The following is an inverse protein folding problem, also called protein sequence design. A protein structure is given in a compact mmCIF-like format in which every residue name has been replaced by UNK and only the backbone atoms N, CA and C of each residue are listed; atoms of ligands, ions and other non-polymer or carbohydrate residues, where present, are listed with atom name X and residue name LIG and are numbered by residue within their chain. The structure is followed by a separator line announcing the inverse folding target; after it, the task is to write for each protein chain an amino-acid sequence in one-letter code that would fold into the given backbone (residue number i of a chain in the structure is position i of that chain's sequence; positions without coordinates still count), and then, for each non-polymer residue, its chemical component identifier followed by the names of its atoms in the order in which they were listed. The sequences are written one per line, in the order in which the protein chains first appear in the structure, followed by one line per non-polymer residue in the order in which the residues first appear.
data_IF_426522098654
#
_entry.id   IF_426522098654
#
_cell.length_a   1.000
_cell.length_b   1.000
_cell.length_c   1.000
_cell.angle_alpha   90.00
_cell.angle_beta   90.00
_cell.angle_gamma   90.00
#
_symmetry.space_group_name_H-M   'P 1'
#
loop_
_entity.id
_entity.type
_entity.pdbx_description
1 polymer ?
#
# COMPACT_ATOMS: atom_id res chain seq x y z
N UNK A 1 -18.76 29.57 20.74
CA UNK A 1 -18.07 27.99 19.57
C UNK A 1 -18.44 26.66 20.21
N UNK A 2 -18.79 25.68 19.72
CA UNK A 2 -18.54 24.37 20.28
C UNK A 2 -19.01 23.41 19.27
N UNK A 3 -19.36 23.79 18.19
CA UNK A 3 -20.15 23.02 17.32
C UNK A 3 -19.41 21.92 16.26
N UNK A 4 -17.97 22.94 16.06
CA UNK A 4 -16.91 22.63 14.75
C UNK A 4 -16.01 20.96 15.35
N UNK A 5 -15.81 21.29 16.59
CA UNK A 5 -15.38 20.08 17.27
C UNK A 5 -16.09 18.80 17.42
N UNK A 6 -17.26 18.99 17.66
CA UNK A 6 -18.38 17.68 17.80
C UNK A 6 -18.75 16.63 16.63
N UNK A 7 -18.81 18.31 15.39
CA UNK A 7 -18.72 17.32 14.33
C UNK A 7 -17.76 16.65 13.28
N UNK A 8 -16.79 16.99 13.74
CA UNK A 8 -15.08 16.26 13.22
C UNK A 8 -15.53 14.73 14.00
N UNK A 9 -15.66 14.68 15.31
CA UNK A 9 -15.44 13.75 15.79
C UNK A 9 -16.37 12.52 15.64
N UNK A 10 -17.61 12.98 15.22
CA UNK A 10 -19.13 12.02 14.67
C UNK A 10 -18.53 11.51 13.32
N UNK A 11 -17.93 12.20 12.44
CA UNK A 11 -17.73 11.91 11.41
C UNK A 11 -16.57 11.08 11.35
N UNK A 12 -15.26 11.49 12.40
CA UNK A 12 -14.32 10.04 12.40
C UNK A 12 -14.81 8.91 12.86
N UNK A 13 -15.57 9.58 14.26
CA UNK A 13 -16.43 7.58 14.35
C UNK A 13 -17.39 7.04 13.17
N UNK A 14 -17.81 7.78 12.44
CA UNK A 14 -18.51 6.94 11.22
C UNK A 14 -17.26 6.33 10.26
N UNK A 15 -16.48 7.18 9.81
CA UNK A 15 -15.38 6.96 9.11
C UNK A 15 -14.57 5.22 9.94
N UNK A 16 -14.53 5.01 11.31
CA UNK A 16 -13.55 3.78 11.74
C UNK A 16 -14.66 2.80 11.58
N UNK A 17 -15.79 2.89 11.62
CA UNK A 17 -16.85 2.17 11.68
C UNK A 17 -17.43 1.29 10.09
N UNK A 18 -16.63 2.35 9.51
CA UNK A 18 -16.96 1.93 8.00
C UNK A 18 -15.25 1.54 7.34
N UNK A 19 -14.12 1.40 8.56
CA UNK A 19 -12.66 0.56 7.71
C UNK A 19 -13.32 -0.61 8.17
N UNK A 20 -13.65 -1.25 9.43
CA UNK A 20 -14.77 -2.34 9.95
C UNK A 20 -15.03 -2.99 8.84
N UNK A 21 -15.92 -2.61 8.17
CA UNK A 21 -16.55 -2.94 7.35
C UNK A 21 -16.03 -3.50 5.96
N UNK A 22 -14.84 -3.05 5.63
CA UNK A 22 -13.95 -3.51 4.81
C UNK A 22 -13.60 -4.88 4.02
N UNK A 23 -14.00 -5.41 5.13
CA UNK A 23 -13.60 -6.94 5.70
C UNK A 23 -14.24 -7.94 5.18
N UNK A 24 -15.32 -7.42 4.88
CA UNK A 24 -16.76 -7.97 4.42
C UNK A 24 -16.28 -8.32 2.88
N UNK A 25 -16.24 -6.85 2.15
CA UNK A 25 -16.39 -7.14 0.85
C UNK A 25 -15.60 -8.24 0.28
N UNK A 26 -16.50 -8.66 -1.04
CA UNK A 26 -15.96 -9.83 -2.32
C UNK A 26 -15.62 -8.86 -3.26
N UNK A 27 -13.95 -8.83 -3.59
CA UNK A 27 -13.74 -8.06 -5.20
C UNK A 27 -13.62 -9.24 -5.95
N UNK A 28 -13.78 -9.07 -7.22
CA UNK A 28 -13.57 -9.89 -8.39
C UNK A 28 -12.35 -8.52 -8.99
N UNK A 29 -10.93 -9.14 -9.45
CA UNK A 29 -10.19 -8.19 -9.70
C UNK A 29 -9.58 -9.50 -11.33
N UNK A 30 -9.50 -8.23 -11.73
CA UNK A 30 -9.44 -8.68 -13.59
C UNK A 30 -7.91 -7.41 -14.35
N UNK A 31 -6.90 -8.14 -14.58
CA UNK A 31 -6.02 -7.01 -15.14
C UNK A 31 -4.75 -7.52 -15.49
N UNK A 32 -3.94 -6.91 -15.83
CA UNK A 32 -2.40 -7.17 -16.05
C UNK A 32 -1.66 -7.26 -14.65
N UNK A 33 -1.15 -8.16 -14.29
CA UNK A 33 -0.08 -8.28 -13.50
C UNK A 33 1.28 -9.01 -13.48
N UNK A 34 1.86 -8.05 -12.70
CA UNK A 34 3.58 -8.05 -12.92
C UNK A 34 4.60 -8.35 -11.54
N UNK A 35 5.69 -8.70 -12.26
CA UNK A 35 6.39 -8.81 -11.08
C UNK A 35 7.07 -7.57 -10.46
N UNK A 36 7.13 -6.99 -9.95
CA UNK A 36 7.72 -5.96 -9.41
C UNK A 36 9.37 -6.61 -8.54
N UNK A 37 10.01 -6.29 -9.00
CA UNK A 37 11.29 -6.96 -8.13
C UNK A 37 12.38 -5.45 -7.89
N UNK A 38 12.97 -5.28 -7.16
CA UNK A 38 13.98 -4.83 -6.01
C UNK A 38 15.06 -5.85 -5.56
N UNK A 39 16.28 -5.22 -6.43
CA UNK A 39 17.34 -5.50 -6.46
C UNK A 39 18.59 -4.37 -5.60
N UNK A 40 18.65 -4.24 -4.10
CA UNK A 40 19.00 -3.78 -3.17
C UNK A 40 21.34 -4.15 -3.10
N UNK A 41 21.88 -2.85 -3.28
CA UNK A 41 22.67 -3.32 -3.07
C UNK A 41 23.79 -2.03 -2.93
N UNK A 42 25.17 -2.06 -2.97
CA UNK A 42 26.30 -0.71 -3.23
C UNK A 42 26.78 -0.45 -4.48
N UNK A 43 27.01 0.81 -4.23
CA UNK A 43 28.17 1.16 -5.53
C UNK A 43 29.14 1.54 -5.01
N UNK A 44 30.18 0.32 -4.60
CA UNK A 44 31.67 1.42 -4.64
C UNK A 44 32.80 1.44 -5.18
N UNK A 45 32.76 1.45 -6.42
CA UNK A 45 33.25 1.65 -8.13
C UNK A 45 32.49 1.42 -9.44
N UNK A 46 33.75 2.15 -9.95
CA UNK A 46 32.85 2.22 -11.55
C UNK A 46 33.51 0.87 -12.56
N UNK A 47 32.53 0.47 -13.41
CA UNK A 47 32.97 -0.44 -14.18
C UNK A 47 34.47 -0.35 -14.71
N UNK A 48 35.52 -1.44 -15.17
CA UNK A 48 37.05 -0.84 -15.79
C UNK A 48 36.41 -1.40 -17.76
N UNK A 49 35.04 -2.00 -17.99
CA UNK A 49 34.95 -1.60 -19.05
C UNK A 49 34.01 -0.99 -19.61
N UNK A 50 33.50 -0.01 -19.10
CA UNK A 50 32.51 0.92 -19.02
C UNK A 50 32.25 1.77 -18.25
N UNK A 51 31.99 3.42 -18.43
CA UNK A 51 31.74 4.23 -17.74
C UNK A 51 30.48 4.25 -17.13
N UNK A 52 30.08 3.09 -15.83
CA UNK A 52 28.77 2.61 -15.35
C UNK A 52 29.63 2.04 -14.23
N UNK A 53 28.19 2.27 -13.04
CA UNK A 53 28.40 1.86 -11.77
C UNK A 53 28.44 0.54 -11.61
N UNK A 54 29.28 -0.47 -10.85
CA UNK A 54 28.78 -1.44 -10.65
C UNK A 54 28.24 -1.83 -9.13
N UNK A 55 26.71 -2.30 -9.25
CA UNK A 55 26.07 -2.70 -7.88
C UNK A 55 26.60 -3.90 -7.70
N UNK A 56 27.18 -3.58 -6.42
CA UNK A 56 27.30 -4.78 -5.51
C UNK A 56 25.51 -5.69 -5.07
N UNK A 57 24.92 -6.60 -5.40
CA UNK A 57 23.79 -6.89 -4.71
C UNK A 57 23.89 -7.45 -3.44
N UNK A 58 22.99 -7.15 -2.06
CA UNK A 58 23.21 -7.17 -1.59
C UNK A 58 21.52 -8.31 -0.63
N UNK A 59 20.60 -7.67 -1.73
CA UNK A 59 19.14 -8.09 -1.51
C UNK A 59 18.60 -8.16 -2.39
N UNK A 60 17.52 -9.12 -3.16
CA UNK A 60 16.37 -8.84 -3.33
C UNK A 60 15.13 -9.21 -2.92
N UNK A 61 14.23 -8.43 -3.28
CA UNK A 61 12.94 -8.49 -2.78
C UNK A 61 11.68 -8.89 -4.00
N UNK A 62 10.55 -9.19 -4.28
CA UNK A 62 10.18 -9.77 -5.32
C UNK A 62 8.72 -9.67 -4.36
N UNK A 63 7.63 -8.96 -5.61
CA UNK A 63 6.30 -8.45 -5.18
C UNK A 63 5.43 -8.06 -6.28
N UNK A 64 4.10 -8.47 -6.19
CA UNK A 64 3.06 -8.99 -7.05
C UNK A 64 2.90 -7.27 -7.37
N UNK A 65 3.05 -7.08 -8.40
CA UNK A 65 2.51 -5.56 -9.07
C UNK A 65 1.05 -5.29 -9.77
N UNK A 66 1.04 -4.18 -10.47
CA UNK A 66 0.06 -3.74 -11.35
C UNK A 66 -1.44 -4.56 -10.55
N UNK A 67 -2.47 -5.27 -11.14
CA UNK A 67 -3.46 -5.80 -10.76
C UNK A 67 -3.01 -6.87 -8.98
N UNK A 68 -1.88 -7.24 -9.72
CA UNK A 68 -1.44 -7.81 -7.97
C UNK A 68 -1.44 -7.26 -6.91
N UNK A 69 -0.67 -5.94 -6.87
CA UNK A 69 -0.58 -4.99 -5.72
C UNK A 69 -2.11 -4.40 -5.58
N UNK A 70 -3.21 -4.19 -6.31
CA UNK A 70 -4.41 -4.01 -6.01
C UNK A 70 -5.42 -5.24 -5.29
N UNK A 71 -4.52 -6.63 -5.46
CA UNK A 71 -4.99 -7.72 -4.68
C UNK A 71 -4.34 -7.72 -3.45
N UNK A 72 -2.67 -7.08 -3.49
CA UNK A 72 -1.92 -6.81 -1.50
C UNK A 72 -2.99 -6.06 -0.91
N UNK A 73 -3.47 -5.23 -1.87
CA UNK A 73 -4.10 -3.86 -0.88
C UNK A 73 -5.41 -4.79 -0.51
N UNK A 74 -5.88 -4.80 -1.33
CA UNK A 74 -7.77 -5.59 -0.57
C UNK A 74 -7.46 -6.63 0.32
N UNK A 75 -6.52 -7.41 0.24
CA UNK A 75 -6.12 -8.64 0.74
C UNK A 75 -5.73 -8.31 2.25
N UNK A 76 -4.74 -6.87 2.58
CA UNK A 76 -4.19 -6.21 3.28
C UNK A 76 -5.47 -5.39 3.96
N UNK A 77 -6.29 -5.05 3.65
CA UNK A 77 -7.46 -4.34 4.10
C UNK A 77 -8.53 -5.88 4.63
N UNK A 78 -8.19 -7.00 4.56
CA UNK A 78 -9.13 -8.10 4.73
C UNK A 78 -10.20 -8.85 3.75
N UNK A 79 -10.12 -7.56 2.63
CA UNK A 79 -11.07 -8.06 1.93
C UNK A 79 -10.66 -9.78 1.28
N UNK A 80 -12.10 -10.30 0.64
CA UNK A 80 -11.97 -11.60 -0.16
C UNK A 80 -11.57 -11.16 -1.77
N UNK A 81 -10.68 -11.75 -2.33
CA UNK A 81 -10.38 -11.22 -3.49
C UNK A 81 -10.68 -12.83 -4.89
N UNK A 82 -11.54 -12.90 -5.80
CA UNK A 82 -11.15 -13.53 -7.08
C UNK A 82 -10.22 -12.58 -7.59
N UNK A 83 -9.39 -13.64 -8.16
CA UNK A 83 -7.80 -12.67 -9.22
C UNK A 83 -8.09 -13.60 -10.37
N UNK A 84 -8.15 -12.98 -11.73
CA UNK A 84 -8.25 -12.91 -12.74
C UNK A 84 -7.40 -12.84 -13.33
N UNK A 85 -5.95 -12.98 -14.19
CA UNK A 85 -4.52 -12.68 -14.76
C UNK A 85 -4.22 -13.80 -16.01
N UNK A 86 -2.86 -13.33 -16.87
CA UNK A 86 -2.30 -13.75 -17.99
C UNK A 86 -0.80 -13.64 -17.35
N UNK A 87 -0.43 -14.74 -17.20
CA UNK A 87 1.17 -14.74 -16.94
C UNK A 87 1.70 -15.37 -18.20
N UNK A 88 3.29 -15.43 -18.10
CA UNK A 88 3.96 -16.29 -18.95
C UNK A 88 4.41 -17.73 -18.66
N UNK A 89 4.66 -18.86 -19.65
CA UNK A 89 5.24 -19.80 -19.10
C UNK A 89 6.69 -19.84 -18.83
N UNK A 90 6.98 -18.81 -17.67
CA UNK A 90 8.31 -18.69 -16.96
C UNK A 90 8.43 -18.54 -15.77
N UNK A 91 9.77 -18.19 -14.99
CA UNK A 91 9.72 -18.00 -14.05
C UNK A 91 9.21 -17.34 -13.27
N UNK A 92 9.63 -15.85 -13.45
CA UNK A 92 8.71 -14.81 -12.57
C UNK A 92 6.91 -15.33 -13.07
N UNK A 93 6.13 -15.82 -13.70
CA UNK A 93 4.99 -16.32 -13.52
C UNK A 93 5.01 -17.37 -12.54
N UNK A 94 5.72 -18.19 -12.91
CA UNK A 94 5.69 -19.21 -11.21
C UNK A 94 5.85 -18.75 -10.41
N UNK A 95 6.94 -17.73 -9.93
CA UNK A 95 6.82 -16.79 -8.65
C UNK A 95 5.82 -16.15 -8.11
N UNK A 96 5.09 -15.52 -9.71
CA UNK A 96 3.58 -14.32 -9.42
C UNK A 96 2.62 -15.85 -8.81
N UNK A 97 2.44 -16.64 -9.46
CA UNK A 97 1.49 -17.44 -8.79
C UNK A 97 1.91 -17.93 -7.48
N UNK A 98 2.86 -18.18 -6.99
CA UNK A 98 3.48 -18.34 -5.27
C UNK A 98 3.30 -17.30 -4.95
N UNK A 99 3.10 -15.88 -4.89
CA UNK A 99 3.16 -14.95 -4.49
C UNK A 99 1.88 -14.58 -4.13
N UNK A 100 1.25 -14.40 -5.19
CA UNK A 100 -0.38 -14.59 -5.33
C UNK A 100 -0.96 -15.18 -4.47
N UNK A 101 -0.88 -16.91 -4.68
CA UNK A 101 -1.37 -17.94 -3.81
C UNK A 101 -0.93 -17.65 -2.33
N UNK A 102 0.02 -17.63 -1.59
CA UNK A 102 0.39 -16.96 -0.70
C UNK A 102 -0.60 -15.97 0.37
N UNK A 103 -1.30 -15.01 -0.29
CA UNK A 103 -1.98 -13.65 0.23
C UNK A 103 -3.53 -14.57 1.02
N UNK A 104 -3.51 -14.12 1.64
CA UNK A 104 -4.75 -14.60 2.71
C UNK A 104 -6.17 -14.33 1.97
N UNK A 105 -7.05 -15.13 1.94
CA UNK A 105 -8.43 -15.10 1.31
C UNK A 105 -8.05 -14.72 -0.46
N UNK A 106 -7.75 -15.43 -0.91
CA UNK A 106 -7.21 -15.23 -2.84
C UNK A 106 -7.79 -16.43 -3.10
N UNK A 107 -8.49 -16.31 -4.08
CA UNK A 107 -8.77 -17.26 -5.00
C UNK A 107 -8.21 -16.79 -7.25
N UNK A 108 -6.76 -17.18 -6.85
CA UNK A 108 -5.80 -16.93 -8.44
C UNK A 108 -6.42 -18.25 -9.22
N UNK A 109 -6.77 -17.07 -9.95
CA UNK A 109 -7.14 -17.48 -11.63
C UNK A 109 -6.33 -17.05 -12.73
N UNK A 110 -4.58 -17.25 -12.52
CA UNK A 110 -3.83 -16.75 -13.29
C UNK A 110 -3.45 -17.79 -14.58
N UNK A 111 -3.89 -17.20 -15.90
CA UNK A 111 -3.77 -18.20 -17.06
C UNK A 111 -2.65 -18.06 -17.51
N UNK A 112 -1.89 -19.18 -18.14
CA UNK A 112 -0.70 -19.53 -18.76
C UNK A 112 -0.68 -19.42 -20.29
N UNK A 113 0.00 -18.31 -20.69
CA UNK A 113 0.07 -18.39 -22.27
C UNK A 113 1.68 -18.82 -22.35
N UNK A 114 1.94 -19.38 -23.04
CA UNK A 114 3.61 -20.26 -23.76
C UNK A 114 3.27 -19.24 -25.01
N UNK A 115 5.27 -18.45 -24.96
CA UNK A 115 5.54 -17.63 -25.57
C UNK A 115 5.40 -16.15 -25.27
N UNK A 116 4.69 -16.15 -24.73
CA UNK A 116 4.48 -14.33 -23.79
C UNK A 116 5.34 -14.43 -22.41
N UNK A 117 6.30 -13.12 -22.96
CA UNK A 117 7.04 -12.91 -20.81
C UNK A 117 6.26 -12.53 -20.57
N UNK A 118 5.94 -13.03 -18.94
CA UNK A 118 5.62 -11.84 -17.61
C UNK A 118 5.93 -11.28 -17.75
N UNK A 119 5.19 -9.84 -18.02
CA UNK A 119 5.63 -8.62 -17.35
C UNK A 119 6.23 -8.56 -15.72
N UNK A 120 7.99 -8.17 -15.99
CA UNK A 120 8.80 -7.90 -14.96
C UNK A 120 9.25 -6.97 -14.98
N UNK A 121 9.13 -5.91 -13.67
CA UNK A 121 10.10 -4.30 -13.63
C UNK A 121 10.96 -4.26 -12.45
N UNK A 122 12.01 -4.82 -12.72
CA UNK A 122 13.05 -5.02 -11.91
C UNK A 122 14.02 -3.24 -11.51
N UNK A 123 13.80 -3.37 -10.47
CA UNK A 123 14.44 -1.83 -10.10
C UNK A 123 15.96 -1.70 -9.05
N UNK A 124 16.64 -1.06 -9.43
CA UNK A 124 18.16 -1.21 -8.37
C UNK A 124 18.32 -0.17 -8.18
N UNK A 125 18.60 -0.47 -6.57
CA UNK A 125 18.53 0.53 -5.57
C UNK A 125 19.86 0.21 -4.90
N UNK A 126 20.51 1.83 -4.69
CA UNK A 126 21.40 1.69 -3.76
C UNK A 126 21.39 3.02 -2.82
N UNK A 127 22.13 2.90 -1.70
CA UNK A 127 21.75 4.19 -0.92
C UNK A 127 20.23 5.06 -0.72
N UNK A 128 19.62 3.89 -0.70
CA UNK A 128 17.60 4.11 -0.76
C UNK A 128 17.37 5.50 -2.19
N UNK A 129 18.64 5.37 -3.28
CA UNK A 129 18.26 5.83 -4.36
C UNK A 129 18.15 4.87 -5.96
N UNK A 130 17.02 4.95 -6.50
CA UNK A 130 16.86 4.11 -7.72
C UNK A 130 17.90 4.49 -9.04
N UNK A 131 18.66 3.35 -9.10
CA UNK A 131 20.12 3.77 -10.12
C UNK A 131 19.31 3.47 -11.50
N UNK A 132 18.78 2.16 -11.90
CA UNK A 132 18.09 1.92 -13.20
C UNK A 132 16.82 1.31 -12.71
N UNK A 133 16.15 1.16 -14.06
CA UNK A 133 15.08 0.46 -14.14
C UNK A 133 14.94 -0.58 -15.44
N UNK A 134 14.73 -2.01 -15.24
CA UNK A 134 14.73 -2.86 -16.67
C UNK A 134 13.57 -3.05 -16.69
N UNK A 135 12.72 -3.17 -17.62
CA UNK A 135 11.29 -3.78 -17.97
C UNK A 135 11.40 -4.89 -19.25
N UNK A 136 10.83 -5.94 -18.58
CA UNK A 136 10.71 -7.01 -19.38
C UNK A 136 8.79 -7.13 -19.84
N UNK A 137 8.64 -7.29 -20.77
CA UNK A 137 7.23 -6.89 -21.28
C UNK A 137 6.50 -7.42 -22.57
N UNK A 138 5.73 -7.92 -22.99
CA UNK A 138 5.02 -7.80 -23.99
C UNK A 138 3.61 -7.13 -24.01
N UNK A 139 3.61 -6.02 -24.51
CA UNK A 139 2.22 -5.47 -24.26
C UNK A 139 1.10 -5.36 -25.38
N UNK A 140 1.29 -6.77 -26.33
CA UNK A 140 0.40 -6.94 -27.23
C UNK A 140 -0.78 -7.71 -26.89
N UNK A 141 -1.79 -8.00 -27.66
CA UNK A 141 -3.26 -8.69 -26.91
C UNK A 141 -2.94 -9.95 -25.79
N UNK A 142 -3.49 -10.38 -25.25
CA UNK A 142 -3.51 -11.87 -24.95
C UNK A 142 -4.62 -12.96 -26.41
N UNK A 143 -3.41 -14.26 -26.23
CA UNK A 143 -4.36 -15.14 -26.93
C UNK A 143 -5.72 -15.05 -27.56
N UNK A 144 -6.52 -14.68 -28.44
CA UNK A 144 -8.06 -15.12 -28.44
C UNK A 144 -8.78 -15.81 -27.48
N UNK A 145 -8.41 -17.19 -27.71
CA UNK A 145 -8.87 -18.62 -27.29
C UNK A 145 -8.86 -18.45 -25.71
N UNK A 146 -7.74 -17.52 -25.12
CA UNK A 146 -7.37 -17.33 -23.78
C UNK A 146 -8.42 -16.20 -23.48
N UNK A 147 -8.50 -15.02 -24.22
CA UNK A 147 -9.76 -13.92 -23.91
C UNK A 147 -10.67 -14.34 -23.65
N UNK A 148 -11.25 -15.27 -24.61
CA UNK A 148 -12.63 -15.88 -24.39
C UNK A 148 -12.53 -16.91 -22.58
N UNK A 149 -11.55 -17.70 -22.63
CA UNK A 149 -11.55 -18.35 -21.29
C UNK A 149 -11.58 -17.56 -20.10
N UNK A 150 -10.69 -16.43 -20.44
CA UNK A 150 -10.26 -15.71 -19.12
C UNK A 150 -11.61 -14.59 -19.13
N UNK A 151 -12.46 -14.03 -19.85
CA UNK A 151 -14.08 -13.53 -19.81
C UNK A 151 -15.40 -14.81 -19.46
N UNK A 152 -14.93 -15.80 -19.28
CA UNK A 152 -15.84 -16.70 -18.83
C UNK A 152 -15.63 -17.43 -17.23
N UNK A 153 -14.62 -16.93 -16.97
CA UNK A 153 -14.41 -17.19 -15.67
C UNK A 153 -14.11 -15.75 -14.61
N UNK A 154 -13.81 -14.93 -15.64
CA UNK A 154 -14.37 -13.89 -14.93
C UNK A 154 -16.40 -13.29 -14.64
N UNK A 155 -16.83 -13.94 -15.60
CA UNK A 155 -18.41 -13.20 -15.75
C UNK A 155 -19.02 -14.96 -14.57
N UNK A 156 -17.96 -16.19 -14.54
CA UNK A 156 -18.58 -16.59 -13.24
C UNK A 156 -18.42 -16.04 -11.96
N UNK A 157 -17.49 -15.80 -11.73
CA UNK A 157 -16.42 -14.68 -10.58
C UNK A 157 -17.46 -13.89 -10.48
N UNK A 158 -17.70 -13.35 -11.49
CA UNK A 158 -19.11 -12.01 -10.87
C UNK A 158 -20.05 -12.18 -10.45
N UNK A 159 -20.47 -13.34 -10.56
CA UNK A 159 -22.13 -14.15 -9.77
C UNK A 159 -21.66 -14.28 -8.27
N UNK A 160 -20.14 -14.51 -7.49
CA UNK A 160 -19.87 -14.86 -6.60
C UNK A 160 -18.81 -13.42 -5.57
N UNK A 161 -19.00 -12.43 -6.72
CA UNK A 161 -18.46 -11.10 -5.71
C UNK A 161 -19.27 -10.03 -5.84
N UNK A 162 -19.22 -8.82 -5.11
CA UNK A 162 -19.71 -7.43 -4.43
C UNK A 162 -19.14 -6.91 -5.81
N UNK A 163 -18.13 -6.80 -6.49
CA UNK A 163 -17.00 -5.75 -6.96
C UNK A 163 -16.73 -6.29 -7.81
N UNK A 164 -16.85 -5.57 -8.79
CA UNK A 164 -15.17 -5.52 -10.34
C UNK A 164 -14.45 -4.77 -10.31
N UNK A 165 -13.60 -5.03 -10.54
CA UNK A 165 -12.04 -4.15 -10.54
C UNK A 165 -11.30 -4.55 -12.02
N UNK A 166 -11.14 -3.90 -12.79
CA UNK A 166 -10.62 -3.72 -14.16
C UNK A 166 -9.26 -2.93 -14.00
N UNK A 167 -8.29 -3.67 -13.78
CA UNK A 167 -6.99 -3.16 -13.67
C UNK A 167 -5.65 -2.88 -15.04
N UNK A 168 -6.07 -1.72 -15.99
CA UNK A 168 -5.88 -1.76 -17.30
C UNK A 168 -4.01 -1.28 -17.31
N UNK A 169 -3.21 -1.62 -17.07
CA UNK A 169 -1.82 -1.36 -17.46
C UNK A 169 -1.49 -1.44 -18.74
N UNK A 170 -2.39 -1.92 -19.67
CA UNK A 170 -1.85 -1.78 -21.26
C UNK A 170 -0.98 -2.98 -21.68
N UNK A 171 -1.28 -4.07 -21.05
CA UNK A 171 -0.37 -5.38 -21.23
C UNK A 171 -1.36 -6.54 -21.77
N UNK A 172 -2.08 -6.06 -22.62
CA UNK A 172 -3.17 -7.23 -23.34
C UNK A 172 -4.52 -7.98 -22.40
N UNK A 173 -4.14 -7.54 -20.99
CA UNK A 173 -5.24 -8.57 -20.85
C UNK A 173 -6.51 -8.12 -21.22
N UNK A 174 -6.69 -6.77 -20.81
CA UNK A 174 -8.66 -6.52 -21.22
C UNK A 174 -7.74 -6.08 -22.44
N UNK A 175 -7.50 -6.14 -23.38
CA UNK A 175 -7.35 -5.49 -25.05
C UNK A 175 -8.85 -6.01 -25.67
N UNK A 176 -8.92 -5.06 -26.58
CA UNK A 176 -10.12 -5.49 -27.35
C UNK A 176 -11.67 -5.62 -26.58
N UNK A 177 -12.59 -6.29 -26.22
CA UNK A 177 -13.52 -6.51 -26.53
C UNK A 177 -14.01 -6.70 -24.86
N UNK A 178 -12.43 -7.52 -24.32
CA UNK A 178 -12.45 -7.94 -22.78
C UNK A 178 -13.24 -7.03 -21.58
N UNK A 179 -12.34 -5.71 -21.93
CA UNK A 179 -13.10 -4.55 -20.90
C UNK A 179 -15.09 -5.16 -21.00
N UNK A 180 -15.34 -4.78 -21.96
CA UNK A 180 -16.63 -4.13 -22.49
C UNK A 180 -17.59 -5.57 -21.91
N UNK A 181 -16.86 -7.00 -22.43
CA UNK A 181 -17.66 -7.82 -22.00
C UNK A 181 -18.12 -8.39 -20.71
N UNK A 182 -16.48 -7.73 -19.98
CA UNK A 182 -16.69 -8.31 -18.16
C UNK A 182 -17.67 -7.27 -18.00
N UNK A 183 -17.39 -5.74 -18.74
CA UNK A 183 -18.82 -4.19 -17.99
C UNK A 183 -20.16 -5.06 -17.95
N UNK A 184 -20.30 -5.70 -19.37
CA UNK A 184 -21.89 -6.16 -19.30
C UNK A 184 -22.14 -6.95 -18.79
N UNK A 185 -21.60 -7.99 -18.31
CA UNK A 185 -22.02 -9.48 -17.38
C UNK A 185 -21.70 -8.81 -16.15
N UNK A 186 -21.08 -7.80 -15.68
CA UNK A 186 -20.95 -6.82 -13.85
C UNK A 186 -22.60 -6.77 -13.97
N UNK A 187 -22.54 -5.37 -15.15
CA UNK A 187 -24.00 -4.65 -15.29
C UNK A 187 -25.24 -5.73 -15.06
N UNK A 188 -25.31 -6.64 -15.73
CA UNK A 188 -26.52 -7.58 -16.05
C UNK A 188 -26.58 -8.46 -14.47
N UNK A 189 -25.52 -9.04 -13.73
CA UNK A 189 -25.52 -9.27 -12.50
C UNK A 189 -25.51 -7.91 -11.13
N UNK A 190 -25.52 -6.75 -11.51
CA UNK A 190 -26.44 -5.72 -10.61
C UNK A 190 -25.04 -5.92 -9.97
N UNK A 191 -23.72 -6.44 -10.35
CA UNK A 191 -22.35 -5.36 -9.36
C UNK A 191 -21.72 -4.26 -10.16
N UNK A 192 -21.30 -3.46 -9.50
CA UNK A 192 -20.71 -2.23 -9.77
C UNK A 192 -18.98 -2.55 -10.22
N UNK A 193 -19.06 -2.15 -11.08
CA UNK A 193 -17.53 -2.00 -11.76
C UNK A 193 -16.35 -0.63 -11.56
N UNK A 194 -15.21 -0.81 -10.94
CA UNK A 194 -14.50 -0.04 -10.48
C UNK A 194 -13.40 -0.32 -11.74
N UNK A 195 -12.86 0.43 -12.66
CA UNK A 195 -12.02 0.28 -13.50
C UNK A 195 -10.70 1.48 -13.36
N UNK A 196 -9.62 0.96 -12.98
CA UNK A 196 -8.19 2.06 -12.97
C UNK A 196 -7.37 1.44 -14.21
N UNK A 197 -7.25 3.04 -15.68
CA UNK A 197 -6.67 2.78 -16.35
C UNK A 197 -5.57 2.93 -16.16
N UNK A 198 -4.17 2.75 -16.39
CA UNK A 198 -2.92 3.58 -16.87
C UNK A 198 -3.11 3.76 -17.95
N UNK A 199 -3.25 4.87 -18.26
CA UNK A 199 -3.80 5.47 -19.71
C UNK A 199 -4.62 5.25 -21.36
N UNK A 200 -4.40 5.30 -21.95
CA UNK A 200 -4.86 4.51 -23.27
C UNK A 200 -6.21 5.06 -23.47
N UNK A 201 -6.91 4.68 -24.25
CA UNK A 201 -8.56 4.74 -24.84
C UNK A 201 -9.65 4.89 -23.61
N UNK A 202 -9.79 5.80 -23.23
CA UNK A 202 -10.79 5.61 -21.85
C UNK A 202 -12.22 5.25 -22.72
N UNK A 203 -12.83 4.95 -23.63
CA UNK A 203 -13.96 5.28 -24.07
C UNK A 203 -14.57 3.48 -24.25
N UNK A 204 -13.08 2.86 -24.22
CA UNK A 204 -13.77 0.88 -23.85
C UNK A 204 -14.36 0.74 -22.69
N UNK A 205 -13.83 1.62 -21.26
CA UNK A 205 -14.42 1.45 -20.23
C UNK A 205 -15.93 2.08 -20.01
N UNK A 206 -16.71 2.36 -21.07
CA UNK A 206 -18.05 2.92 -21.34
C UNK A 206 -18.76 2.11 -20.21
N UNK A 207 -19.81 2.83 -19.72
CA UNK A 207 -21.13 2.11 -18.74
C UNK A 207 -20.52 1.31 -17.41
N UNK A 208 -19.31 1.87 -16.85
CA UNK A 208 -18.51 1.37 -15.68
C UNK A 208 -18.83 2.12 -14.51
N UNK A 209 -19.04 2.10 -13.51
CA UNK A 209 -20.04 2.57 -12.19
C UNK A 209 -18.99 3.43 -11.75
N UNK A 210 -17.51 3.51 -11.88
CA UNK A 210 -16.52 4.40 -11.49
C UNK A 210 -15.10 3.80 -12.22
N UNK A 211 -14.55 5.28 -12.84
CA UNK A 211 -12.80 4.89 -13.74
C UNK A 211 -12.67 5.75 -12.82
N UNK A 212 -10.92 6.01 -12.55
CA UNK A 212 -10.11 6.43 -11.42
C UNK A 212 -8.72 6.75 -12.12
N UNK A 213 -9.09 7.31 -13.43
CA UNK A 213 -7.71 7.59 -14.36
C UNK A 213 -7.00 8.78 -13.81
N UNK A 214 -5.51 9.29 -14.24
CA UNK A 214 -4.68 9.95 -13.75
C UNK A 214 -5.00 11.07 -14.30
N UNK A 215 -4.76 12.11 -13.91
CA UNK A 215 -5.25 13.75 -14.81
C UNK A 215 -4.99 13.96 -15.96
N UNK A 216 -3.34 13.44 -16.51
CA UNK A 216 -3.16 13.37 -18.08
C UNK A 216 -3.73 12.55 -19.06
N UNK A 217 -4.44 11.23 -18.41
CA UNK A 217 -5.32 10.50 -18.99
C UNK A 217 -6.67 11.09 -19.22
N UNK A 218 -6.93 11.78 -18.43
CA UNK A 218 -8.36 12.76 -18.22
C UNK A 218 -8.31 14.17 -19.36
N UNK A 219 -7.38 14.88 -19.36
CA UNK A 219 -6.76 15.74 -20.54
C UNK A 219 -6.40 15.03 -21.53
N UNK A 220 -6.22 13.81 -21.99
CA UNK A 220 -6.29 13.40 -23.55
C UNK A 220 -7.62 13.11 -23.59
N UNK A 221 -8.21 12.27 -23.19
CA UNK A 221 -9.36 11.81 -23.64
C UNK A 221 -10.41 12.76 -23.23
N UNK A 222 -10.31 14.40 -23.07
CA UNK A 222 -11.70 14.78 -23.17
C UNK A 222 -11.10 16.32 -23.90
N UNK A 223 -10.08 16.41 -23.46
CA UNK A 223 -9.39 17.71 -24.61
C UNK A 223 -9.43 18.89 -23.57
N UNK A 224 -9.78 18.77 -22.67
CA UNK A 224 -9.77 19.81 -21.40
C UNK A 224 -8.62 20.01 -21.21
N UNK A 225 -8.50 21.15 -20.55
CA UNK A 225 -7.45 21.50 -19.30
C UNK A 225 -7.58 20.59 -18.14
N UNK A 226 -6.92 20.46 -17.05
CA UNK A 226 -6.89 19.89 -15.61
C UNK A 226 -6.17 20.32 -14.30
N UNK A 227 -5.74 21.49 -14.83
CA UNK A 227 -4.41 22.74 -14.20
C UNK A 227 -5.44 22.71 -12.81
N UNK A 228 -6.64 23.36 -12.74
CA UNK A 228 -7.37 23.76 -11.56
C UNK A 228 -8.45 22.60 -11.35
N UNK A 229 -9.06 23.16 -9.95
CA UNK A 229 -10.23 22.39 -9.27
C UNK A 229 -11.02 22.15 -9.92
N UNK A 230 -11.96 23.11 -10.67
CA UNK A 230 -12.69 23.70 -11.59
C UNK A 230 -12.75 23.29 -12.94
N UNK A 231 -11.58 23.03 -13.47
CA UNK A 231 -10.92 22.82 -15.02
C UNK A 231 -11.25 21.21 -14.51
N UNK A 232 -10.20 20.37 -13.48
CA UNK A 232 -10.72 19.13 -13.20
C UNK A 232 -11.95 18.41 -13.40
N UNK A 233 -12.73 19.27 -12.57
CA UNK A 233 -14.47 18.76 -12.60
C UNK A 233 -15.15 18.92 -13.83
N UNK A 234 -14.24 19.84 -14.18
CA UNK A 234 -15.32 20.14 -15.99
C UNK A 234 -15.16 19.11 -17.01
N UNK A 235 -14.07 18.72 -16.75
CA UNK A 235 -12.83 17.15 -17.65
C UNK A 235 -13.86 15.81 -17.17
N UNK A 236 -13.80 16.30 -16.25
CA UNK A 236 -14.36 15.12 -15.23
C UNK A 236 -15.88 14.82 -15.85
N UNK A 237 -16.66 15.67 -15.58
CA UNK A 237 -17.81 15.59 -16.18
C UNK A 237 -18.19 15.88 -17.68
N UNK A 238 -17.64 16.20 -18.17
CA UNK A 238 -17.19 15.79 -19.26
C UNK A 238 -16.93 14.40 -19.92
N UNK A 239 -16.36 13.68 -19.14
CA UNK A 239 -15.82 12.24 -19.46
C UNK A 239 -17.03 11.38 -19.09
N UNK A 240 -17.44 11.70 -17.93
CA UNK A 240 -18.82 10.64 -17.57
C UNK A 240 -19.65 10.47 -18.43
N UNK A 241 -20.60 11.94 -19.12
CA UNK A 241 -21.34 11.91 -20.41
C UNK A 241 -20.98 11.17 -21.37
N UNK A 242 -20.05 11.38 -21.87
CA UNK A 242 -19.28 10.80 -23.17
C UNK A 242 -19.41 9.56 -23.14
N UNK A 243 -19.07 8.73 -21.74
CA UNK A 243 -18.95 7.31 -21.83
C UNK A 243 -20.23 6.75 -20.92
N UNK A 244 -21.04 7.22 -20.53
CA UNK A 244 -22.29 6.94 -19.45
C UNK A 244 -22.10 6.37 -18.19
N UNK A 245 -20.60 6.91 -17.40
CA UNK A 245 -20.08 6.30 -16.61
C UNK A 245 -20.89 6.66 -15.26
N UNK A 246 -20.65 6.03 -14.43
CA UNK A 246 -21.18 6.09 -13.21
C UNK A 246 -20.98 7.38 -12.06
N UNK A 247 -19.48 7.24 -11.92
CA UNK A 247 -18.76 8.04 -11.36
C UNK A 247 -17.21 8.53 -11.88
N UNK A 248 -16.49 9.68 -11.75
CA UNK A 248 -14.91 9.95 -12.13
C UNK A 248 -14.51 10.26 -10.83
N UNK A 249 -12.87 9.45 -10.01
CA UNK A 249 -12.67 10.14 -9.41
C UNK A 249 -10.58 10.11 -10.03
N UNK A 250 -10.48 11.10 -9.64
CA UNK A 250 -8.94 11.55 -9.91
C UNK A 250 -8.06 11.97 -8.94
N UNK A 251 -7.23 10.80 -8.86
CA UNK A 251 -6.42 11.38 -7.39
C UNK A 251 -5.47 12.06 -8.09
N UNK A 252 -4.78 13.39 -7.30
CA UNK A 252 -4.29 14.68 -6.99
C UNK A 252 -2.90 14.53 -6.46
N UNK A 253 -2.23 13.65 -5.87
CA UNK A 253 -1.01 13.31 -5.34
C UNK A 253 -1.71 14.05 -3.97
N UNK A 254 -0.32 14.85 -3.49
CA UNK A 254 -0.53 15.53 -1.97
C UNK A 254 -1.93 16.99 -2.12
N UNK A 255 -2.37 17.02 -3.35
CA UNK A 255 -4.11 17.92 -3.30
C UNK A 255 -5.15 17.03 -2.95
N UNK A 256 -4.76 15.66 -2.73
CA UNK A 256 -5.93 14.44 -2.32
C UNK A 256 -6.61 13.82 -3.60
N UNK A 257 -7.79 14.07 -3.70
CA UNK A 257 -8.62 13.37 -4.69
C UNK A 257 -9.92 14.68 -5.67
N UNK A 258 -10.47 14.58 -6.33
CA UNK A 258 -11.74 15.08 -6.82
C UNK A 258 -12.42 13.89 -7.44
N UNK A 259 -13.54 13.93 -6.90
CA UNK A 259 -14.87 12.81 -7.49
C UNK A 259 -15.70 13.90 -7.75
N UNK A 260 -15.94 13.12 -8.74
CA UNK A 260 -17.53 13.54 -9.95
C UNK A 260 -18.89 12.35 -9.76
N UNK A 261 -19.82 12.81 -9.35
CA UNK A 261 -20.63 11.43 -9.07
C UNK A 261 -22.31 11.60 -9.18
N UNK A 262 -23.33 10.83 -9.01
CA UNK A 262 -24.76 11.45 -9.00
C UNK A 262 -24.92 12.18 -10.14
N UNK A 263 -25.97 13.39 -9.72
CA UNK A 263 -26.06 14.28 -10.85
C UNK A 263 -25.11 15.57 -11.11
N UNK A 264 -23.84 15.03 -11.47
CA UNK A 264 -22.76 15.75 -11.17
C UNK A 264 -22.18 16.77 -10.38
N UNK A 265 -22.57 16.19 -9.19
CA UNK A 265 -21.90 16.37 -7.61
C UNK A 265 -20.22 16.56 -7.89
N UNK A 266 -19.82 17.34 -6.97
CA UNK A 266 -18.25 17.11 -7.57
C UNK A 266 -18.22 17.50 -5.22
N UNK A 267 -17.10 16.69 -5.27
CA UNK A 267 -16.32 16.25 -4.12
C UNK A 267 -15.13 16.68 -3.86
N UNK A 268 -14.17 17.64 -3.60
CA UNK A 268 -12.82 17.59 -3.35
C UNK A 268 -12.60 16.69 -2.34
N UNK A 269 -11.61 15.91 -1.97
CA UNK A 269 -11.05 15.49 -0.83
C UNK A 269 -9.59 15.77 -0.44
N UNK A 270 -8.78 16.62 0.48
CA UNK A 270 -7.77 16.74 0.32
C UNK A 270 -6.70 15.80 0.75
N UNK A 271 -5.60 15.71 0.42
CA UNK A 271 -4.91 14.73 1.79
C UNK A 271 -4.05 15.15 2.76
N UNK A 272 -3.83 14.96 3.69
CA UNK A 272 -3.02 15.37 4.41
C UNK A 272 -1.58 15.69 3.27
N UNK A 273 -0.82 16.71 3.59
CA UNK A 273 0.25 16.55 2.93
C UNK A 273 1.68 15.85 3.80
N UNK A 274 2.75 15.18 2.63
CA UNK A 274 4.04 14.23 3.61
C UNK A 274 4.97 14.75 3.12
N UNK A 275 6.00 15.20 3.78
CA UNK A 275 7.11 15.24 3.37
C UNK A 275 8.28 14.62 2.72
N UNK A 276 7.59 13.00 2.73
CA UNK A 276 8.15 12.07 2.08
C UNK A 276 6.77 11.86 1.48
N UNK A 277 7.42 11.81 -0.18
CA UNK A 277 6.48 11.54 -1.15
C UNK A 277 7.55 10.13 -2.57
N UNK A 278 6.82 8.74 -1.99
CA UNK A 278 6.87 7.33 -2.73
C UNK A 278 5.58 7.44 -3.62
N UNK A 279 5.33 8.27 -4.88
CA UNK A 279 4.26 7.55 -5.65
C UNK A 279 3.58 6.38 -5.98
N UNK A 280 5.14 5.58 -5.47
CA UNK A 280 4.52 4.19 -6.38
C UNK A 280 3.58 3.67 -5.15
N UNK A 281 2.64 3.06 -5.92
CA UNK A 281 1.58 1.70 -6.17
C UNK A 281 0.15 2.80 -5.45
N UNK A 282 0.63 3.90 -5.36
CA UNK A 282 -0.88 4.50 -4.46
C UNK A 282 -2.17 4.76 -5.04
N UNK A 283 -1.83 4.68 -6.54
CA UNK A 283 -3.48 4.50 -7.36
C UNK A 283 -3.74 3.12 -6.98
N UNK A 284 -2.88 1.72 -6.90
CA UNK A 284 -3.78 0.95 -6.48
C UNK A 284 -4.09 0.33 -5.22
N UNK A 285 -3.85 1.33 -4.11
CA UNK A 285 -4.22 1.54 -3.16
C UNK A 285 -5.64 2.15 -3.16
N UNK A 286 -5.88 3.48 -3.83
CA UNK A 286 -6.90 3.83 -3.68
C UNK A 286 -7.43 3.41 -4.47
N UNK A 287 -7.64 2.39 -5.36
CA UNK A 287 -8.67 1.69 -6.31
C UNK A 287 -9.09 0.52 -5.04
N UNK A 288 -8.14 -0.27 -4.68
CA UNK A 288 -8.36 -1.17 -3.49
C UNK A 288 -9.49 -0.68 -2.43
N UNK A 289 -8.99 0.45 -1.85
CA UNK A 289 -9.68 1.29 -0.78
C UNK A 289 -11.46 1.67 -1.38
N UNK A 290 -11.23 1.80 -2.83
CA UNK A 290 -12.65 2.39 -3.49
C UNK A 290 -13.15 0.83 -3.26
N UNK A 291 -12.68 -0.11 -3.79
CA UNK A 291 -13.77 -1.41 -4.35
C UNK A 291 -14.04 -2.07 -2.98
N UNK A 292 -13.15 -2.04 -2.28
CA UNK A 292 -13.58 -2.89 -0.68
C UNK A 292 -14.66 -2.03 -0.19
N UNK A 293 -14.81 -0.91 -0.20
CA UNK A 293 -15.87 0.07 0.41
C UNK A 293 -17.13 -0.08 -0.39
N UNK A 294 -17.09 -0.02 -1.55
CA UNK A 294 -18.27 -0.27 -2.73
C UNK A 294 -18.39 -1.99 -2.21
N UNK A 295 -18.01 -2.98 -1.89
CA UNK A 295 -18.16 -4.27 -1.84
C UNK A 295 -18.74 -4.19 -0.80
N UNK A 296 -18.65 -3.36 0.83
CA UNK A 296 -18.61 -3.44 1.88
C UNK A 296 -20.54 -2.58 1.54
N UNK A 297 -20.44 -2.04 0.28
CA UNK A 297 -21.86 -1.25 0.63
C UNK A 297 -21.78 0.10 1.02
N UNK A 298 -20.90 0.63 1.02
CA UNK A 298 -20.65 1.97 1.56
C UNK A 298 -20.93 2.86 0.74
N UNK A 299 -21.45 4.23 0.92
CA UNK A 299 -21.88 4.92 -0.21
C UNK A 299 -20.22 5.86 -0.58
N UNK A 300 -20.58 5.82 -2.01
CA UNK A 300 -19.03 6.50 -2.36
C UNK A 300 -18.08 7.78 -2.34
N UNK A 301 -19.48 8.82 -1.59
CA UNK A 301 -18.86 9.73 -0.63
C UNK A 301 -17.82 9.25 0.16
N UNK A 302 -17.82 8.37 0.94
CA UNK A 302 -17.56 7.07 2.36
C UNK A 302 -16.30 7.01 1.53
N UNK A 303 -16.54 6.14 0.66
CA UNK A 303 -15.42 5.72 -0.02
C UNK A 303 -14.33 5.81 -0.52
N UNK A 304 -14.46 7.73 -1.36
CA UNK A 304 -13.16 8.73 -1.71
C UNK A 304 -12.87 9.25 -0.47
N UNK A 305 -13.85 9.52 0.70
CA UNK A 305 -12.84 9.62 1.75
C UNK A 305 -11.98 9.11 2.32
N UNK A 306 -12.29 8.09 2.54
CA UNK A 306 -10.91 6.39 2.71
C UNK A 306 -9.93 6.42 1.88
N UNK A 307 -10.18 6.36 0.69
CA UNK A 307 -9.56 6.60 -0.42
C UNK A 307 -8.30 7.81 -0.38
N UNK A 308 -8.81 8.82 0.00
CA UNK A 308 -8.25 9.81 0.52
C UNK A 308 -7.15 9.67 1.42
N UNK A 309 -7.41 9.03 2.53
CA UNK A 309 -6.52 8.75 3.88
C UNK A 309 -6.03 7.76 3.44
N UNK A 310 -5.77 6.68 2.68
CA UNK A 310 -5.17 5.96 1.95
C UNK A 310 -3.85 6.54 0.81
N UNK A 311 -4.37 7.30 -0.06
CA UNK A 311 -2.89 8.11 0.10
C UNK A 311 -2.09 9.17 0.88
N UNK A 312 -3.03 9.39 1.68
CA UNK A 312 -1.92 10.02 3.21
C UNK A 312 -0.86 9.14 3.40
N UNK A 313 -1.56 7.16 3.68
CA UNK A 313 -0.73 6.85 4.38
C UNK A 313 0.29 5.81 3.07
N UNK A 314 0.11 5.66 1.88
CA UNK A 314 1.13 5.23 1.03
C UNK A 314 2.13 6.40 1.07
N UNK A 315 1.95 7.50 1.05
CA UNK A 315 2.34 8.67 0.45
C UNK A 315 4.09 8.46 1.44
N UNK A 316 3.53 8.15 2.63
CA UNK A 316 4.27 8.03 3.83
C UNK A 316 5.64 6.78 3.94
N UNK A 317 4.94 5.97 3.01
CA UNK A 317 5.68 4.72 2.61
C UNK A 317 6.95 4.94 1.73
N UNK A 318 7.99 4.08 1.69
CA UNK A 318 8.88 3.63 1.16
C UNK A 318 8.32 2.35 -0.11
N UNK A 319 8.30 2.58 -1.21
CA UNK A 319 8.34 1.65 -2.37
C UNK A 319 6.74 1.38 -1.85
N UNK A 320 6.70 0.24 -2.88
CA UNK A 320 5.27 -0.58 -2.92
C UNK A 320 4.25 -1.04 -2.27
N UNK A 321 4.00 -0.12 -0.89
CA UNK A 321 3.70 -0.41 0.21
C UNK A 321 1.86 -0.85 0.26
N UNK A 322 1.43 -1.24 1.02
CA UNK A 322 0.52 -1.69 0.91
C UNK A 322 -0.82 -0.78 1.74
N UNK A 323 -1.67 -0.14 2.37
CA UNK A 323 -3.11 0.09 3.56
C UNK A 323 -3.80 -1.09 3.97
N UNK A 324 -3.13 -0.79 5.02
CA UNK A 324 -4.22 -1.87 6.13
C UNK A 324 -5.49 -1.12 6.85
N UNK A 325 -6.05 -1.80 7.35
CA UNK A 325 -7.05 -0.86 8.16
C UNK A 325 -7.22 -0.75 9.71
N UNK A 326 -6.10 -1.40 9.83
CA UNK A 326 -5.19 -0.70 11.60
C UNK A 326 -4.99 0.69 10.94
N UNK A 327 -4.09 0.63 10.05
CA UNK A 327 -3.25 2.33 9.41
C UNK A 327 -4.35 2.89 9.25
N UNK A 328 -5.38 2.61 8.58
CA UNK A 328 -6.49 3.43 7.84
C UNK A 328 -7.24 4.20 9.00
N UNK A 329 -7.69 3.34 10.28
CA UNK A 329 -7.53 3.58 11.48
C UNK A 329 -7.07 4.37 12.12
N UNK A 330 -5.65 4.56 12.22
CA UNK A 330 -4.85 4.95 12.85
C UNK A 330 -4.81 6.58 12.21
N UNK A 331 -4.79 6.75 11.05
CA UNK A 331 -4.40 7.83 10.40
C UNK A 331 -5.56 8.63 10.86
N UNK A 332 -7.28 8.16 10.79
CA UNK A 332 -8.19 8.75 11.26
C UNK A 332 -8.48 9.51 12.64
N UNK A 333 -7.90 8.76 13.69
CA UNK A 333 -7.17 8.76 15.23
C UNK A 333 -6.44 9.03 15.96
N UNK A 334 -5.79 10.18 15.81
CA UNK A 334 -4.70 10.42 15.53
C UNK A 334 -3.99 10.17 17.37
N UNK A 335 -5.18 10.60 18.02
CA UNK A 335 -4.80 10.85 19.50
C UNK A 335 -5.59 9.58 20.36
N UNK A 336 -6.64 8.29 19.68
CA UNK A 336 -7.16 7.38 20.33
C UNK A 336 -6.08 5.92 21.06
N UNK A 337 -4.96 5.91 20.08
CA UNK A 337 -4.20 4.87 20.27
C UNK A 337 -3.19 4.98 21.24
N UNK A 338 -2.71 6.25 21.87
CA UNK A 338 -1.65 6.41 22.83
C UNK A 338 -1.75 4.90 23.97
N UNK A 339 -3.23 4.85 24.38
CA UNK A 339 -3.90 3.52 25.08
C UNK A 339 -3.70 2.55 24.48
N UNK A 340 -3.67 2.12 23.32
CA UNK A 340 -3.62 1.06 22.55
C UNK A 340 -2.78 0.26 22.27
N UNK A 341 -1.39 1.17 21.89
CA UNK A 341 0.14 0.99 21.32
C UNK A 341 0.31 0.44 22.85
N UNK A 342 0.22 1.41 24.23
CA UNK A 342 0.71 0.39 25.62
C UNK A 342 0.27 -0.90 25.36
N UNK A 343 0.67 -1.84 26.03
CA UNK A 343 0.36 -3.50 26.29
C UNK A 343 1.39 -4.01 26.78
N UNK A 344 1.32 -5.00 27.42
CA UNK A 344 1.87 -5.91 28.43
C UNK A 344 2.83 -6.16 27.70
N UNK A 345 4.17 -6.61 28.52
CA UNK A 345 5.04 -7.26 27.88
C UNK A 345 4.56 -8.56 27.15
N UNK A 346 4.02 -9.32 27.80
CA UNK A 346 3.40 -10.39 27.35
C UNK A 346 2.85 -10.81 25.93
N UNK A 347 1.78 -9.60 25.73
CA UNK A 347 1.04 -9.20 24.26
C UNK A 347 2.08 -8.49 23.25
N UNK A 348 3.27 -7.64 23.79
CA UNK A 348 4.01 -7.61 22.80
C UNK A 348 4.86 -8.44 22.22
N UNK A 349 5.57 -9.62 23.31
CA UNK A 349 5.91 -10.55 22.69
C UNK A 349 5.39 -11.48 21.68
N UNK A 350 4.00 -11.56 22.17
CA UNK A 350 2.96 -12.62 21.23
C UNK A 350 3.19 -11.50 19.50
N UNK A 351 3.15 -9.93 19.97
CA UNK A 351 3.01 -9.00 18.27
C UNK A 351 4.40 -9.69 17.53
N UNK A 352 5.62 -9.56 18.23
CA UNK A 352 6.66 -9.77 18.00
C UNK A 352 7.20 -11.34 17.22
N UNK A 353 6.45 -12.19 17.78
CA UNK A 353 6.63 -13.33 17.10
C UNK A 353 5.87 -13.18 15.89
N UNK A 354 4.80 -12.74 15.64
CA UNK A 354 3.28 -12.54 14.86
C UNK A 354 4.09 -11.80 13.71
N UNK A 355 5.19 -10.79 13.70
CA UNK A 355 6.32 -10.09 12.87
C UNK A 355 6.96 -10.47 12.15
N UNK A 356 7.76 -11.46 13.33
CA UNK A 356 8.85 -12.30 12.94
C UNK A 356 8.42 -13.44 11.82
N UNK A 357 7.10 -13.82 12.22
CA UNK A 357 6.27 -14.97 11.05
C UNK A 357 6.36 -14.37 9.79
N UNK A 358 6.06 -13.18 9.66
CA UNK A 358 5.81 -12.67 8.53
C UNK A 358 6.59 -11.98 7.71
N UNK A 359 8.05 -12.27 8.56
CA UNK A 359 9.55 -11.62 7.63
C UNK A 359 9.76 -10.30 7.91
N UNK A 360 8.83 -9.68 8.85
CA UNK A 360 9.55 -7.87 9.08
C UNK A 360 10.53 -8.22 10.35
N UNK A 361 11.53 -7.09 9.74
CA UNK A 361 12.54 -6.54 10.55
C UNK A 361 12.11 -5.72 11.76
N UNK A 362 12.52 -6.55 13.02
CA UNK A 362 11.90 -5.95 14.25
C UNK A 362 12.85 -5.05 14.60
N UNK A 363 12.63 -3.23 15.24
CA UNK A 363 13.14 -2.92 15.81
C UNK A 363 12.47 -2.60 17.29
N UNK A 364 13.94 -2.67 17.90
CA UNK A 364 13.91 -2.28 19.94
C UNK A 364 13.92 -1.16 19.62
N UNK A 365 13.50 -0.09 20.84
CA UNK A 365 14.28 0.86 21.21
C UNK A 365 13.97 0.22 22.91
N UNK A 366 15.05 0.67 23.98
CA UNK A 366 14.96 0.97 24.89
C UNK A 366 15.25 1.89 26.03
N UNK A 367 14.31 1.91 27.02
CA UNK A 367 14.40 3.28 27.63
C UNK A 367 14.47 3.32 29.01
N UNK A 368 15.24 3.59 29.40
CA UNK A 368 15.44 3.69 31.16
C UNK A 368 14.57 5.22 31.87
N UNK A 369 14.77 4.96 32.59
CA UNK A 369 13.53 5.70 33.97
C UNK A 369 14.03 7.46 33.40
N UNK A 370 13.41 8.32 32.98
CA UNK A 370 13.19 9.89 32.29
C UNK A 370 13.95 9.98 30.91
N UNK A 371 14.50 8.73 30.53
CA UNK A 371 15.04 8.74 29.01
C UNK A 371 14.18 9.02 27.71
N UNK A 372 12.96 9.09 27.90
CA UNK A 372 12.45 10.01 27.00
C UNK A 372 12.30 11.21 26.41
N UNK A 373 12.94 11.80 27.45
CA UNK A 373 12.56 13.76 26.81
C UNK A 373 14.04 13.65 26.05
N UNK A 374 14.53 13.05 25.82
CA UNK A 374 16.02 12.86 24.97
C UNK A 374 15.68 12.74 23.49
N UNK A 375 14.33 12.42 23.07
CA UNK A 375 14.03 11.76 21.62
C UNK A 375 13.08 12.94 21.17
N UNK A 376 13.47 13.31 19.99
CA UNK A 376 12.76 14.11 18.79
C UNK A 376 11.76 13.19 17.71
N UNK A 377 11.46 14.12 16.99
CA UNK A 377 10.87 13.18 15.79
C UNK A 377 11.74 12.85 15.04
N UNK A 378 12.86 13.73 15.01
CA UNK A 378 13.97 12.90 13.43
C UNK A 378 14.19 11.62 14.36
N UNK A 379 14.90 11.49 14.63
CA UNK A 379 15.48 10.67 15.69
C UNK A 379 14.64 9.41 15.74
N UNK A 380 13.31 9.53 15.87
CA UNK A 380 12.16 8.14 15.89
C UNK A 380 11.86 8.24 14.76
N UNK A 381 11.73 8.82 13.93
CA UNK A 381 11.85 8.59 12.04
C UNK A 381 12.97 7.88 11.75
N UNK A 382 14.29 8.19 12.11
CA UNK A 382 15.56 7.79 11.81
C UNK A 382 15.44 6.38 12.19
N UNK A 383 15.20 6.21 13.47
CA UNK A 383 15.08 4.44 14.15
C UNK A 383 14.19 3.72 13.42
N UNK A 384 12.76 4.57 13.11
CA UNK A 384 11.93 3.68 12.41
C UNK A 384 12.10 3.29 11.23
N UNK A 385 13.20 3.91 9.92
CA UNK A 385 13.67 3.63 9.04
C UNK A 385 14.85 2.42 8.88
N UNK A 386 14.90 1.91 9.94
CA UNK A 386 15.96 0.73 9.92
C UNK A 386 14.99 -1.00 10.42
N UNK A 387 13.73 -0.14 10.60
CA UNK A 387 12.93 -1.65 10.71
C UNK A 387 11.64 -1.07 10.21
N UNK A 388 10.90 -2.39 10.28
CA UNK A 388 9.45 -2.63 9.61
C UNK A 388 8.27 -2.58 10.49
N UNK A 389 9.07 -2.96 11.86
CA UNK A 389 8.20 -2.97 13.42
C UNK A 389 9.29 -2.03 14.53
N UNK A 390 8.79 -0.85 15.11
CA UNK A 390 9.27 -0.46 15.78
C UNK A 390 8.34 -0.88 17.49
N UNK A 391 9.15 -1.45 18.22
CA UNK A 391 8.87 -1.66 19.68
C UNK A 391 9.93 -1.01 20.31
N UNK A 392 9.14 -0.02 21.30
CA UNK A 392 9.29 0.75 22.43
C UNK A 392 9.21 0.16 23.85
N UNK A 393 10.06 -0.56 24.61
CA UNK A 393 9.83 -0.57 26.26
C UNK A 393 10.87 0.17 27.05
N UNK A 394 10.11 0.68 27.69
CA UNK A 394 10.08 1.50 29.01
C UNK A 394 10.50 0.21 29.77
N UNK A 395 11.19 0.82 30.98
CA UNK A 395 11.55 0.66 32.05
C UNK A 395 11.29 1.41 33.29
N UNK A 396 10.69 1.85 34.16
CA UNK A 396 10.48 3.19 35.33
C UNK A 396 9.73 3.98 34.97
N UNK A 397 8.70 3.66 34.05
CA UNK A 397 7.86 5.01 33.93
C UNK A 397 8.34 6.11 33.47
N UNK A 398 6.65 6.62 32.74
CA UNK A 398 7.31 8.21 32.18
C UNK A 398 7.84 8.10 30.82
N UNK A 399 7.37 7.28 29.92
CA UNK A 399 7.60 6.95 28.51
C UNK A 399 6.00 7.15 27.96
N UNK A 400 5.20 7.05 28.81
CA UNK A 400 3.63 7.38 28.01
C UNK A 400 3.54 8.00 26.74
N UNK A 401 4.16 9.08 26.78
CA UNK A 401 4.13 10.18 25.74
C UNK A 401 4.47 9.63 24.32
N UNK A 402 5.48 8.46 24.06
CA UNK A 402 6.34 8.17 23.47
C UNK A 402 5.13 7.12 22.46
N UNK A 403 3.99 6.78 23.17
CA UNK A 403 2.88 5.85 22.85
C UNK A 403 1.77 6.74 21.74
N UNK A 404 2.20 8.02 21.34
CA UNK A 404 1.50 9.07 20.59
C UNK A 404 2.32 9.45 19.51
N UNK A 405 3.66 8.64 19.28
CA UNK A 405 4.21 8.65 18.09
C UNK A 405 3.72 7.74 17.08
N UNK A 406 3.36 8.15 16.10
CA UNK A 406 3.21 7.15 14.77
C UNK A 406 3.97 6.20 14.66
N UNK A 407 5.61 6.69 14.29
CA UNK A 407 6.18 5.29 14.17
C UNK A 407 6.60 4.74 15.68
N UNK A 408 6.43 4.59 16.71
CA UNK A 408 6.20 3.67 17.70
C UNK A 408 4.82 2.59 17.22
N UNK A 409 5.26 1.50 17.06
CA UNK A 409 3.79 0.52 16.55
C UNK A 409 3.45 0.07 17.45
N UNK A 410 4.19 -0.47 19.22
CA UNK A 410 4.24 -0.86 20.40
C UNK A 410 4.87 -0.09 21.27
N UNK A 411 4.07 -0.19 22.25
CA UNK A 411 5.10 0.47 23.84
C UNK A 411 4.52 -0.67 25.06
N UNK A 412 5.73 -1.12 25.31
CA UNK A 412 5.75 -2.04 26.12
C UNK A 412 6.04 -1.33 27.51
N UNK A 413 5.52 -1.68 28.95
CA UNK A 413 6.18 -0.99 30.05
C UNK A 413 6.31 -2.66 30.95
N UNK A 414 8.03 -2.12 30.76
CA UNK A 414 8.41 -3.76 31.13
C UNK A 414 9.82 -3.42 32.67
N UNK A 415 8.23 -3.31 33.77
CA UNK A 415 8.68 -2.97 35.29
C UNK A 415 9.38 -4.34 35.44
N UNK A 416 11.10 -3.95 36.39
CA UNK A 416 11.38 -5.15 36.83
C UNK A 416 11.99 -6.27 35.74
N UNK A 417 12.17 -5.79 34.67
CA UNK A 417 12.77 -7.10 33.89
C UNK A 417 14.36 -5.98 33.22
N UNK A 418 15.50 -6.89 32.97
CA UNK A 418 17.10 -6.38 33.01
C UNK A 418 16.81 -6.75 31.37
N UNK A 419 17.63 -6.18 30.79
CA UNK A 419 17.99 -5.79 28.89
C UNK A 419 17.82 -7.20 28.45
N UNK A 420 18.80 -8.05 29.11
CA UNK A 420 19.09 -9.22 28.34
C UNK A 420 17.92 -9.80 28.65
N UNK A 421 16.97 -9.90 29.13
CA UNK A 421 15.68 -10.78 29.62
C UNK A 421 14.85 -9.94 28.39
N UNK A 422 14.49 -8.89 27.83
CA UNK A 422 14.25 -8.52 27.10
C UNK A 422 14.58 -8.53 25.56
N UNK A 423 15.78 -8.21 25.69
CA UNK A 423 16.41 -9.16 24.47
C UNK A 423 15.99 -10.19 23.66
N UNK A 424 16.16 -11.50 25.17
CA UNK A 424 16.11 -12.78 24.45
C UNK A 424 14.77 -13.05 24.35
N UNK A 425 13.78 -12.24 25.13
CA UNK A 425 12.01 -12.08 24.70
C UNK A 425 12.03 -11.74 23.17
N UNK A 426 12.19 -10.37 23.05
CA UNK A 426 11.93 -9.66 21.86
C UNK A 426 12.84 -10.03 20.54
N UNK A 427 14.16 -10.67 20.82
CA UNK A 427 15.29 -11.48 19.77
C UNK A 427 14.83 -10.31 18.32
N UNK A 428 15.17 -9.04 18.50
CA UNK A 428 15.58 -7.87 17.54
C UNK A 428 16.13 -8.45 16.45
N UNK A 429 15.46 -7.25 15.37
CA UNK A 429 16.82 -7.49 14.31
C UNK A 429 17.71 -6.29 14.40
N UNK A 430 17.15 -4.86 15.41
CA UNK A 430 17.90 -3.63 15.18
C UNK A 430 17.70 -3.04 16.56
N UNK A 431 18.74 -3.43 17.40
CA UNK A 431 18.92 -2.77 18.70
C UNK A 431 18.50 -1.54 18.47
N UNK A 432 17.89 -0.17 18.95
CA UNK A 432 17.95 0.85 18.60
C UNK A 432 18.76 1.37 20.03
N UNK A 433 19.32 2.21 20.17
CA UNK A 433 20.62 2.98 21.32
C UNK A 433 20.00 4.67 21.08
N UNK A 434 19.76 4.96 21.98
CA UNK A 434 19.52 6.29 22.57
C UNK A 434 20.54 7.19 22.72
N UNK A 435 20.75 8.65 22.42
CA UNK A 435 21.78 9.67 23.08
C UNK A 435 21.93 9.71 24.57
N UNK A 436 20.56 9.20 25.52
CA UNK A 436 20.75 9.43 26.89
C UNK A 436 21.10 8.05 27.27
N UNK A 437 21.34 6.88 26.52
CA UNK A 437 20.76 5.48 27.09
C UNK A 437 21.97 5.00 27.52
N UNK A 438 22.01 4.51 28.99
CA UNK A 438 23.03 3.55 29.71
C UNK A 438 23.90 2.62 28.54
N UNK A 439 25.32 2.72 29.14
CA UNK A 439 25.99 1.73 27.86
C UNK A 439 25.87 0.33 27.85
N UNK A 440 25.13 -0.35 26.46
CA UNK A 440 25.18 -1.76 26.62
C UNK A 440 26.36 -2.45 27.49
N UNK A 441 26.53 -3.49 28.25
CA UNK A 441 27.18 -4.41 28.34
C UNK A 441 27.75 -5.34 27.30
N UNK A 442 28.63 -5.34 27.10
CA UNK A 442 29.56 -6.51 26.46
C UNK A 442 28.93 -7.76 25.76
N UNK A 443 27.92 -8.59 27.20
CA UNK A 443 26.94 -9.37 26.60
C UNK A 443 25.74 -8.97 25.62
N UNK A 444 25.34 -7.47 26.01
CA UNK A 444 24.29 -7.57 25.36
C UNK A 444 24.60 -7.22 23.83
N UNK A 445 25.74 -7.00 23.71
CA UNK A 445 25.97 -6.77 21.71
C UNK A 445 26.37 -8.23 21.51
N UNK A 446 26.80 -9.00 22.03
CA UNK A 446 26.78 -10.43 21.89
C UNK A 446 25.94 -11.40 21.91
N UNK A 447 25.13 -10.79 22.38
CA UNK A 447 23.16 -11.89 22.39
C UNK A 447 23.21 -11.13 21.43
N UNK A 448 22.99 -10.39 20.57
CA UNK A 448 22.42 -9.66 19.30
C UNK A 448 23.10 -10.02 18.13
N UNK A 449 24.53 -10.47 18.23
CA UNK A 449 24.99 -11.12 17.60
C UNK A 449 25.11 -12.64 17.19
N UNK A 450 24.26 -12.93 18.35
CA UNK A 450 24.13 -14.80 18.45
C UNK A 450 22.93 -15.02 17.15
N UNK A 451 22.21 -13.51 17.04
CA UNK A 451 21.02 -14.21 16.08
C UNK A 451 21.26 -13.39 14.59
N UNK A 452 21.97 -12.41 14.41
CA UNK A 452 22.70 -11.76 13.28
C UNK A 452 21.70 -10.25 13.52
N UNK A 453 21.29 -10.16 14.87
CA UNK A 453 20.64 -8.33 14.87
C UNK A 453 22.17 -7.43 14.99
N UNK A 454 21.54 -6.24 14.93
CA UNK A 454 22.40 -5.38 14.78
C UNK A 454 22.08 -3.59 15.68
N UNK A 455 23.00 -3.29 16.25
CA UNK A 455 22.83 -2.34 16.66
C UNK A 455 22.87 -0.80 15.98
N UNK A 456 21.91 0.14 16.12
CA UNK A 456 21.68 1.15 15.69
C UNK A 456 21.92 2.19 16.56
N UNK A 457 22.72 3.78 16.44
CA UNK A 457 22.44 4.75 16.91
C UNK A 457 22.07 6.01 16.58
N UNK A 458 21.08 6.47 16.15
CA UNK A 458 20.50 7.71 15.57
C UNK A 458 21.26 8.77 16.21
N UNK A 459 22.05 10.03 14.70
CA UNK A 459 23.22 10.64 15.08
C UNK A 459 22.28 11.87 15.24
N UNK A 460 22.85 12.63 16.40
CA UNK A 460 22.32 13.96 16.35
C UNK A 460 22.79 14.66 15.12
N UNK A 461 21.97 14.81 13.94
CA UNK A 461 21.66 16.22 12.44
C UNK A 461 21.60 17.44 13.45
N UNK A 462 22.74 17.81 13.66
CA UNK A 462 23.13 19.29 14.53
C UNK A 462 22.41 20.22 12.52
N UNK A 463 20.93 20.67 12.42
CA UNK A 463 20.41 21.58 11.17
C UNK A 463 22.06 22.48 11.55
N UNK A 464 22.49 22.65 10.67
CA UNK A 464 23.44 23.64 9.68
C UNK A 464 22.43 24.81 9.44
#
# INVERSE_FOLDING_TARGET
MPKSAATSSKVTNSLVAAVRQLRRGTVLVVGDVMLDRYVYGRVSRVSPEAPVPVLAVERELALPGGAGNVVRNLTALGAAVAFVSVVGDDQPGSDLTGLIGGQPRVEPWLLVQGGRATTTKTRFVASGQHLMRADHEQAGPIHPRLADRLVRIATDAVAATSVVVLSDYQKGVLSGDVAARIIAAARAAGRPVVVEPKGGELARFAGADLIVPEAEALATATGLPVGTEAELAAACIALKHAHKLGAVLVPRGPDGLTLVHGQDEVLHVRAEASDQHDPAGASDAVVAVLAASLAAGLKMVTAAELAAVAITIVTRKAGIAVVRDDELIEAMTPGLNAKRKMVTVAYAAEMVERWRHRGWRIGLLHLSEGGGEAWSAALMEEARSWCDRLLVAVCGGGGTSMADWPMVDLLAECTGQSNEALLRLFRPDILVHGPAAVPLGLDDENLLAEWGGRLCRPEHTQAA
#
